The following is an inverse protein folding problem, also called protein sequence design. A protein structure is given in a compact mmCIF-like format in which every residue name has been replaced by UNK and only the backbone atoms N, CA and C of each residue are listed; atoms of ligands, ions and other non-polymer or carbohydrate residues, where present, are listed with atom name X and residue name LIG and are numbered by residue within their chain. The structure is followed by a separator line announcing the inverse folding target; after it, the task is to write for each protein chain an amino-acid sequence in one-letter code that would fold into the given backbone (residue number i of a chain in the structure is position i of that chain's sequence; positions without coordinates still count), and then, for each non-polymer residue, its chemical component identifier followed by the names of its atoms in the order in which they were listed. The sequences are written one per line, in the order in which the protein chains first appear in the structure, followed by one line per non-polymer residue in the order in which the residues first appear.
data_IF_698434108302
#
_entry.id   IF_698434108302
#
_cell.length_a   1.000
_cell.length_b   1.000
_cell.length_c   1.000
_cell.angle_alpha   90.00
_cell.angle_beta   90.00
_cell.angle_gamma   90.00
#
_symmetry.space_group_name_H-M   'P 1'
#
loop_
_entity.id
_entity.type
_entity.pdbx_description
1 polymer ?
#
# COMPACT_ATOMS: atom_id res chain seq x y z
N UNK A 1 10.64 -23.59 -43.47
CA UNK A 1 9.63 -22.63 -42.97
C UNK A 1 8.93 -22.99 -42.05
N UNK A 2 9.15 -22.42 -40.99
CA UNK A 2 8.12 -22.35 -40.06
C UNK A 2 6.60 -20.93 -40.76
N UNK A 3 5.33 -21.31 -41.37
CA UNK A 3 5.03 -20.48 -41.22
C UNK A 3 4.01 -20.13 -39.91
N UNK A 4 4.65 -18.99 -39.69
CA UNK A 4 3.80 -17.93 -38.50
C UNK A 4 2.64 -18.15 -39.13
N UNK A 5 1.47 -19.20 -38.66
CA UNK A 5 0.12 -19.41 -37.88
C UNK A 5 -0.65 -18.08 -38.58
N UNK A 6 -1.72 -17.57 -39.65
CA UNK A 6 -1.83 -16.36 -40.06
C UNK A 6 -2.61 -15.54 -39.11
N UNK A 7 -2.81 -16.28 -38.20
CA UNK A 7 -3.63 -15.36 -36.99
C UNK A 7 -3.53 -15.25 -35.83
N UNK A 8 -2.35 -16.16 -35.29
CA UNK A 8 -1.66 -16.35 -34.23
C UNK A 8 -0.77 -14.77 -34.24
N UNK A 9 -0.35 -14.24 -32.77
CA UNK A 9 0.14 -13.35 -32.59
C UNK A 9 -0.39 -11.85 -32.46
N UNK A 10 -1.83 -11.90 -32.01
CA UNK A 10 -2.56 -10.56 -31.75
C UNK A 10 -2.34 -9.35 -31.10
N UNK A 11 -1.94 -9.61 -30.04
CA UNK A 11 -1.45 -7.99 -29.27
C UNK A 11 -0.67 -7.41 -30.05
N UNK A 12 1.14 -8.06 -30.13
CA UNK A 12 1.92 -7.66 -31.19
C UNK A 12 3.54 -8.21 -30.32
N UNK A 13 3.91 -7.84 -30.45
CA UNK A 13 5.69 -8.43 -30.74
C UNK A 13 6.44 -7.05 -30.06
N UNK A 14 7.21 -7.57 -28.79
CA UNK A 14 8.22 -6.67 -27.80
C UNK A 14 9.42 -7.27 -28.52
N UNK A 15 10.62 -6.14 -28.36
CA UNK A 15 12.04 -6.82 -28.77
C UNK A 15 12.71 -6.15 -27.11
N UNK A 16 12.82 -7.20 -26.94
CA UNK A 16 14.18 -7.04 -25.70
C UNK A 16 15.45 -7.29 -25.99
N UNK A 17 16.05 -6.75 -25.08
CA UNK A 17 18.16 -6.41 -25.39
C UNK A 17 18.11 -5.95 -24.32
N UNK A 18 18.71 -7.37 -23.71
CA UNK A 18 19.56 -7.57 -22.78
C UNK A 18 20.98 -7.18 -23.39
N UNK A 19 22.04 -5.79 -22.68
CA UNK A 19 23.42 -5.65 -23.24
C UNK A 19 24.32 -6.57 -22.62
N UNK A 20 24.26 -7.30 -21.81
CA UNK A 20 25.47 -8.52 -21.10
C UNK A 20 24.83 -8.88 -20.31
N UNK A 21 25.56 -9.61 -19.21
CA UNK A 21 25.16 -10.45 -17.99
C UNK A 21 24.86 -9.90 -17.04
N UNK A 22 24.60 -8.68 -16.64
CA UNK A 22 24.66 -7.88 -15.69
C UNK A 22 23.34 -7.20 -15.96
N UNK A 23 22.55 -7.08 -16.61
CA UNK A 23 21.02 -7.08 -17.50
C UNK A 23 20.40 -8.34 -17.07
N UNK A 24 19.10 -8.23 -16.35
CA UNK A 24 18.51 -9.47 -15.82
C UNK A 24 16.75 -8.87 -15.64
N UNK A 25 16.34 -10.39 -15.80
CA UNK A 25 14.51 -10.33 -15.56
C UNK A 25 14.27 -11.05 -14.35
N UNK A 26 13.51 -10.22 -13.28
CA UNK A 26 13.16 -10.89 -12.10
C UNK A 26 12.10 -12.03 -12.44
N UNK A 27 11.93 -13.40 -11.41
CA UNK A 27 10.89 -14.20 -11.41
C UNK A 27 9.41 -12.77 -12.16
N UNK A 28 8.97 -13.67 -12.60
CA UNK A 28 7.34 -12.70 -13.29
C UNK A 28 6.56 -14.00 -14.40
N UNK A 29 5.51 -13.32 -13.90
CA UNK A 29 4.66 -14.36 -15.08
C UNK A 29 4.36 -12.90 -16.14
N UNK A 30 3.90 -13.65 -17.75
CA UNK A 30 3.66 -12.51 -18.47
C UNK A 30 2.20 -12.18 -18.52
N UNK A 31 1.30 -12.20 -17.57
CA UNK A 31 -0.13 -12.24 -17.98
C UNK A 31 -0.76 -10.66 -17.37
N UNK A 32 -0.38 -9.86 -17.97
CA UNK A 32 -0.62 -8.49 -17.68
C UNK A 32 -1.74 -8.07 -18.88
N UNK A 33 -1.48 -8.71 -19.97
CA UNK A 33 -2.50 -8.25 -20.61
C UNK A 33 -3.58 -9.26 -21.11
N UNK A 34 -3.88 -10.45 -20.38
CA UNK A 34 -5.01 -11.49 -20.85
C UNK A 34 -3.97 -12.23 -22.17
N UNK A 35 -3.03 -12.66 -22.17
CA UNK A 35 -2.50 -13.53 -22.63
C UNK A 35 -2.27 -14.84 -22.43
N UNK A 36 -3.55 -15.39 -23.46
CA UNK A 36 -3.42 -16.73 -23.49
C UNK A 36 -1.72 -17.90 -23.94
N UNK A 37 -1.15 -16.73 -24.31
CA UNK A 37 -0.03 -17.48 -25.09
C UNK A 37 1.28 -16.59 -25.38
N UNK A 38 2.46 -16.42 -24.56
CA UNK A 38 3.58 -16.06 -25.15
C UNK A 38 5.00 -16.81 -25.38
N UNK A 39 5.41 -16.58 -26.54
CA UNK A 39 6.82 -17.24 -27.50
C UNK A 39 7.70 -16.32 -27.27
N UNK A 40 8.87 -16.42 -26.63
CA UNK A 40 10.12 -16.05 -26.69
C UNK A 40 11.01 -16.74 -27.58
N UNK A 41 11.13 -15.86 -28.71
CA UNK A 41 12.24 -16.33 -29.77
C UNK A 41 13.78 -15.49 -29.69
N UNK A 42 14.38 -16.35 -29.47
CA UNK A 42 15.71 -15.79 -28.81
C UNK A 42 16.69 -15.32 -30.30
N UNK A 43 16.87 -13.83 -30.73
CA UNK A 43 16.63 -13.60 -31.95
C UNK A 43 18.96 -13.83 -32.49
N UNK A 44 18.99 -13.13 -30.65
CA UNK A 44 20.29 -12.72 -31.06
C UNK A 44 21.16 -13.46 -29.77
N UNK A 45 22.38 -14.44 -29.49
CA UNK A 45 22.47 -14.93 -28.32
C UNK A 45 24.14 -15.96 -28.83
N UNK A 46 25.39 -15.39 -28.28
CA UNK A 46 26.33 -16.12 -28.99
C UNK A 46 26.47 -16.67 -27.56
N UNK A 47 26.19 -16.82 -26.31
CA UNK A 47 26.22 -18.04 -25.28
C UNK A 47 25.18 -18.11 -24.88
N UNK A 48 24.38 -18.91 -24.51
CA UNK A 48 23.29 -19.70 -24.18
C UNK A 48 23.55 -19.40 -22.29
N UNK A 49 22.36 -18.71 -22.25
CA UNK A 49 21.82 -18.09 -21.01
C UNK A 49 20.60 -18.45 -20.77
N UNK A 50 21.06 -19.55 -19.76
CA UNK A 50 19.36 -20.18 -19.07
C UNK A 50 18.45 -19.47 -18.78
N UNK A 51 17.44 -19.83 -19.08
CA UNK A 51 15.93 -19.72 -18.73
C UNK A 51 15.76 -20.04 -17.06
N UNK A 52 15.43 -19.55 -16.20
CA UNK A 52 14.64 -20.04 -15.22
C UNK A 52 13.52 -20.27 -15.37
N UNK A 53 12.61 -21.82 -15.25
CA UNK A 53 11.25 -21.23 -14.92
C UNK A 53 10.73 -22.25 -13.35
N UNK A 54 9.98 -21.53 -12.70
CA UNK A 54 9.48 -22.47 -11.49
C UNK A 54 8.28 -22.18 -11.16
N UNK A 55 7.34 -23.04 -10.12
CA UNK A 55 6.05 -22.67 -9.82
C UNK A 55 5.93 -21.35 -8.92
N UNK A 56 5.23 -21.03 -8.68
CA UNK A 56 5.19 -19.34 -7.95
C UNK A 56 5.32 -20.21 -6.66
N UNK A 57 6.03 -19.05 -5.68
CA UNK A 57 6.49 -18.89 -4.11
C UNK A 57 5.11 -19.66 -3.27
N UNK A 58 4.03 -18.96 -3.49
CA UNK A 58 2.53 -19.37 -2.78
C UNK A 58 1.68 -20.60 -3.35
N UNK A 59 2.08 -21.51 -4.63
CA UNK A 59 1.60 -22.44 -4.42
C UNK A 59 1.83 -23.51 -4.04
N UNK A 60 1.58 -24.87 -3.53
CA UNK A 60 1.48 -25.96 -3.03
C UNK A 60 2.16 -26.80 -3.92
N UNK A 61 3.56 -27.06 -3.54
CA UNK A 61 4.26 -27.98 -4.84
C UNK A 61 3.06 -28.92 -4.73
N UNK A 62 3.06 -29.50 -5.74
CA UNK A 62 2.55 -31.18 -6.03
C UNK A 62 4.02 -31.78 -6.82
N UNK A 63 4.03 -33.17 -6.44
CA UNK A 63 4.74 -34.23 -7.39
C UNK A 63 4.67 -33.66 -8.88
N UNK A 64 5.52 -33.42 -9.86
CA UNK A 64 6.05 -32.73 -11.14
C UNK A 64 6.27 -31.34 -11.09
N UNK A 65 6.12 -30.28 -9.86
CA UNK A 65 6.14 -28.89 -9.68
C UNK A 65 7.96 -28.76 -10.36
N UNK A 66 8.77 -29.28 -10.76
CA UNK A 66 10.01 -29.31 -11.12
C UNK A 66 10.37 -27.76 -11.11
N UNK A 67 11.86 -26.94 -11.22
CA UNK A 67 12.35 -26.21 -11.10
C UNK A 67 13.32 -26.37 -12.30
N UNK A 68 12.67 -25.75 -13.64
CA UNK A 68 13.13 -26.12 -15.07
C UNK A 68 14.46 -25.03 -15.43
N UNK A 69 15.54 -25.54 -16.08
CA UNK A 69 16.45 -24.65 -16.67
C UNK A 69 16.58 -24.73 -17.95
N UNK A 70 16.16 -24.14 -18.78
CA UNK A 70 15.94 -24.08 -20.62
C UNK A 70 17.56 -23.13 -20.88
N UNK A 71 18.47 -23.66 -21.96
CA UNK A 71 20.01 -23.27 -22.33
C UNK A 71 19.18 -23.01 -23.84
N UNK A 72 18.54 -22.00 -23.81
CA UNK A 72 17.70 -21.55 -24.99
C UNK A 72 18.97 -20.76 -25.78
N UNK A 73 19.77 -20.91 -27.24
CA UNK A 73 20.49 -20.81 -28.03
C UNK A 73 19.73 -19.07 -28.80
N UNK A 74 20.62 -18.80 -29.74
CA UNK A 74 20.50 -17.75 -31.24
C UNK A 74 18.98 -19.03 -31.94
N UNK A 75 18.31 -18.42 -32.23
CA UNK A 75 17.39 -19.24 -33.03
C UNK A 75 16.26 -20.61 -32.48
N UNK A 76 16.69 -20.71 -31.04
CA UNK A 76 15.46 -21.15 -30.42
C UNK A 76 14.19 -20.45 -30.00
N UNK A 77 13.85 -20.81 -29.45
CA UNK A 77 12.19 -20.41 -28.77
C UNK A 77 11.74 -20.97 -28.16
N UNK A 78 10.88 -20.62 -26.91
CA UNK A 78 10.30 -21.13 -26.05
C UNK A 78 8.61 -20.59 -26.02
N UNK A 79 7.85 -21.29 -25.31
CA UNK A 79 6.05 -20.81 -25.52
C UNK A 79 5.48 -21.38 -24.18
N UNK A 80 5.11 -19.90 -23.21
CA UNK A 80 4.50 -20.17 -22.38
C UNK A 80 2.65 -19.59 -22.73
N UNK A 81 1.93 -21.27 -22.10
CA UNK A 81 0.89 -21.05 -22.73
C UNK A 81 -0.38 -20.42 -21.55
N UNK A 82 -1.41 -20.08 -21.28
CA UNK A 82 -2.43 -19.60 -19.98
C UNK A 82 -1.91 -20.95 -18.97
N UNK A 83 -1.73 -21.74 -18.86
CA UNK A 83 -1.72 -22.86 -18.23
C UNK A 83 -0.28 -22.45 -17.25
N UNK A 84 0.95 -23.08 -17.68
CA UNK A 84 1.52 -22.37 -17.44
C UNK A 84 2.38 -21.51 -16.92
N UNK A 85 1.51 -20.37 -17.00
CA UNK A 85 1.66 -19.00 -16.61
C UNK A 85 0.83 -18.47 -15.59
N UNK A 86 0.03 -19.42 -15.81
CA UNK A 86 -0.95 -19.38 -13.58
C UNK A 86 -0.43 -19.87 -12.95
N UNK A 87 0.39 -21.53 -13.28
CA UNK A 87 1.49 -21.58 -12.08
C UNK A 87 2.56 -21.56 -11.76
N UNK A 88 3.64 -20.97 -13.19
CA UNK A 88 5.04 -21.21 -12.88
C UNK A 88 5.24 -19.62 -13.55
N UNK A 89 6.21 -19.32 -13.23
CA UNK A 89 6.88 -17.80 -13.25
C UNK A 89 8.12 -18.08 -13.74
N UNK A 90 8.89 -17.35 -14.10
CA UNK A 90 10.20 -17.27 -15.29
C UNK A 90 11.02 -15.99 -15.13
N UNK A 91 12.70 -16.35 -15.79
CA UNK A 91 13.39 -15.49 -14.56
C UNK A 91 14.45 -15.50 -16.07
N UNK A 92 15.20 -14.73 -15.86
CA UNK A 92 16.79 -14.68 -16.77
C UNK A 92 17.82 -13.98 -15.67
N UNK A 93 18.45 -15.27 -14.93
CA UNK A 93 19.18 -14.25 -14.32
C UNK A 93 20.78 -14.11 -14.90
N UNK A 94 21.56 -12.81 -13.71
CA UNK A 94 22.65 -12.27 -13.94
C UNK A 94 23.81 -13.70 -14.28
N UNK A 95 24.65 -12.99 -15.15
CA UNK A 95 25.67 -13.54 -15.22
C UNK A 95 27.14 -12.16 -15.72
N UNK A 96 27.52 -12.11 -14.56
CA UNK A 96 28.49 -10.91 -14.53
C UNK A 96 29.84 -11.16 -15.21
N UNK A 97 30.26 -12.70 -15.64
CA UNK A 97 30.85 -13.13 -16.69
C UNK A 97 30.79 -12.64 -17.84
N UNK A 98 29.42 -12.95 -18.64
CA UNK A 98 29.29 -12.97 -20.16
C UNK A 98 28.86 -11.44 -19.84
N UNK A 99 29.53 -11.11 -21.57
CA UNK A 99 29.66 -10.03 -21.95
C UNK A 99 28.97 -9.84 -23.10
N UNK A 100 28.52 -10.60 -23.71
CA UNK A 100 27.96 -10.87 -24.83
C UNK A 100 26.41 -10.51 -24.70
N UNK A 101 25.74 -9.45 -25.75
CA UNK A 101 24.48 -9.48 -25.84
C UNK A 101 23.23 -10.42 -25.77
N UNK A 102 22.14 -10.35 -25.77
CA UNK A 102 21.13 -11.13 -25.84
C UNK A 102 19.97 -10.10 -26.25
N UNK A 103 19.23 -10.81 -27.48
CA UNK A 103 18.19 -9.83 -28.00
C UNK A 103 17.19 -10.97 -28.25
N UNK A 104 15.71 -10.57 -27.57
CA UNK A 104 14.66 -11.43 -27.67
C UNK A 104 13.57 -10.82 -27.78
N UNK A 105 12.90 -11.27 -29.05
CA UNK A 105 11.08 -11.08 -29.85
C UNK A 105 10.80 -12.36 -29.01
N UNK A 106 9.27 -11.05 -28.13
CA UNK A 106 8.39 -11.78 -27.52
C UNK A 106 7.43 -11.60 -28.08
N UNK A 107 6.38 -12.47 -28.90
CA UNK A 107 5.23 -12.20 -29.51
C UNK A 107 4.15 -12.78 -28.61
N UNK A 108 3.19 -12.04 -28.58
CA UNK A 108 1.79 -12.49 -27.25
C UNK A 108 0.66 -12.68 -28.46
N UNK A 109 0.01 -13.57 -27.89
CA UNK A 109 -1.34 -13.96 -28.41
C UNK A 109 -2.39 -14.14 -27.36
N UNK A 110 -3.41 -12.94 -27.20
CA UNK A 110 -4.51 -12.62 -26.39
C UNK A 110 -5.96 -13.28 -26.36
N UNK A 111 -6.94 -12.79 -25.94
CA UNK A 111 -8.15 -13.50 -26.50
C UNK A 111 -8.62 -11.26 -27.04
N UNK A 112 -8.88 -11.88 -28.29
CA UNK A 112 -9.49 -10.96 -29.23
C UNK A 112 -10.27 -9.76 -28.74
N UNK A 113 -10.40 -8.96 -28.64
CA UNK A 113 -11.47 -7.98 -27.94
C UNK A 113 -12.08 -7.39 -28.81
N UNK A 114 -13.33 -6.81 -28.89
CA UNK A 114 -13.72 -5.51 -30.12
C UNK A 114 -13.73 -4.07 -28.60
N UNK A 115 -13.37 -3.18 -28.95
CA UNK A 115 -13.30 -1.55 -28.83
C UNK A 115 -13.97 -0.77 -29.57
N UNK A 116 -14.66 0.32 -28.65
CA UNK A 116 -15.25 1.07 -29.96
C UNK A 116 -14.13 2.29 -29.78
N UNK A 117 -12.91 2.34 -29.48
CA UNK A 117 -12.03 3.37 -29.83
C UNK A 117 -10.91 2.51 -29.53
N UNK A 118 -9.38 2.75 -30.31
CA UNK A 118 -8.21 2.25 -29.60
C UNK A 118 -7.58 3.52 -28.73
N UNK A 119 -7.63 3.34 -27.97
CA UNK A 119 -7.36 4.45 -26.82
C UNK A 119 -5.58 3.57 -26.91
N UNK A 120 -4.87 2.38 -27.42
CA UNK A 120 -3.49 1.86 -27.01
C UNK A 120 -3.35 1.54 -25.69
N UNK A 121 -4.83 1.47 -25.19
CA UNK A 121 -4.57 0.53 -23.66
C UNK A 121 -5.38 -0.84 -24.15
N UNK A 122 -4.87 -1.62 -22.78
CA UNK A 122 -5.40 -2.76 -22.56
C UNK A 122 -7.07 -3.44 -22.72
N UNK A 123 -7.29 -4.23 -23.34
CA UNK A 123 -8.63 -4.19 -22.96
C UNK A 123 -9.15 -5.34 -22.53
N UNK A 124 -8.19 -5.69 -21.22
CA UNK A 124 -8.75 -6.44 -19.90
C UNK A 124 -9.56 -5.91 -19.27
N UNK A 125 -9.93 -4.84 -19.16
CA UNK A 125 -10.81 -4.37 -18.17
C UNK A 125 -12.23 -4.75 -18.08
N UNK A 126 -12.91 -5.37 -18.98
CA UNK A 126 -14.14 -5.33 -18.98
C UNK A 126 -15.27 -6.46 -19.71
N UNK A 127 -14.49 -7.45 -19.99
CA UNK A 127 -15.47 -8.89 -20.44
C UNK A 127 -15.86 -9.78 -19.29
N UNK A 128 -16.44 -9.98 -18.75
CA UNK A 128 -16.94 -11.36 -17.76
C UNK A 128 -16.72 -12.14 -18.99
N UNK A 129 -16.36 -12.66 -20.02
CA UNK A 129 -16.62 -13.37 -20.86
C UNK A 129 -14.91 -14.21 -20.76
N UNK A 130 -14.21 -13.84 -20.41
CA UNK A 130 -12.87 -14.64 -19.70
C UNK A 130 -12.94 -15.49 -19.27
N UNK A 131 -13.93 -14.63 -18.07
CA UNK A 131 -13.41 -15.60 -16.68
C UNK A 131 -14.47 -16.57 -16.68
N UNK A 132 -15.44 -16.67 -17.48
CA UNK A 132 -16.05 -17.84 -17.82
C UNK A 132 -15.82 -19.09 -18.81
N UNK A 133 -14.52 -18.98 -19.40
CA UNK A 133 -14.08 -19.93 -20.57
C UNK A 133 -12.77 -20.49 -20.10
N UNK A 134 -12.30 -19.92 -18.63
CA UNK A 134 -11.24 -20.82 -18.09
C UNK A 134 -11.22 -20.97 -16.42
N UNK A 135 -11.88 -21.56 -16.23
CA UNK A 135 -13.03 -21.62 -14.76
C UNK A 135 -11.42 -21.83 -13.36
N UNK A 136 -10.15 -21.62 -13.81
CA UNK A 136 -9.18 -21.80 -13.29
C UNK A 136 -8.40 -20.41 -13.13
N UNK A 137 -9.00 -19.64 -14.35
CA UNK A 137 -8.81 -18.13 -14.30
C UNK A 137 -9.65 -17.13 -13.12
N UNK A 138 -10.68 -17.99 -12.85
CA UNK A 138 -11.72 -16.98 -11.61
C UNK A 138 -10.59 -17.06 -10.57
N UNK A 139 -9.72 -17.51 -10.21
CA UNK A 139 -8.67 -17.82 -8.80
C UNK A 139 -7.70 -16.62 -8.69
N UNK A 140 -7.21 -16.46 -10.29
CA UNK A 140 -6.00 -15.23 -10.46
C UNK A 140 -5.97 -14.37 -10.74
N UNK A 141 -7.00 -14.09 -12.21
CA UNK A 141 -7.08 -12.60 -13.21
C UNK A 141 -8.14 -11.34 -12.24
N UNK A 142 -7.66 -10.62 -11.88
CA UNK A 142 -8.65 -9.74 -11.15
C UNK A 142 -8.91 -8.70 -12.31
N UNK A 143 -9.92 -9.22 -13.14
CA UNK A 143 -9.99 -8.22 -14.61
C UNK A 143 -9.80 -6.49 -14.70
N UNK A 144 -9.60 -6.48 -12.98
CA UNK A 144 -9.50 -4.51 -12.86
C UNK A 144 -8.52 -4.11 -12.57
N UNK A 145 -7.10 -4.64 -12.87
CA UNK A 145 -5.57 -3.92 -13.05
C UNK A 145 -5.40 -3.31 -13.84
N UNK A 146 -5.72 -1.94 -14.22
CA UNK A 146 -5.12 -1.43 -15.31
C UNK A 146 -3.69 -0.90 -15.78
N UNK A 147 -3.38 -1.38 -16.77
CA UNK A 147 -1.70 -1.00 -17.29
C UNK A 147 -1.67 0.24 -16.29
N UNK A 148 -0.77 0.18 -15.81
CA UNK A 148 0.05 1.08 -14.54
C UNK A 148 -0.36 2.90 -14.66
N UNK A 149 -0.77 3.38 -15.31
CA UNK A 149 -1.29 4.86 -15.33
C UNK A 149 -1.63 5.01 -13.86
N UNK A 150 -0.86 5.57 -13.01
CA UNK A 150 -1.25 6.03 -11.41
C UNK A 150 -1.82 7.30 -12.20
N UNK A 151 -3.31 7.18 -11.32
CA UNK A 151 -4.75 7.94 -11.50
C UNK A 151 -3.49 9.74 -11.41
N UNK A 152 -4.02 10.23 -11.82
CA UNK A 152 -4.05 12.05 -11.61
C UNK A 152 -4.26 12.05 -10.62
N UNK A 153 -3.20 12.77 -9.56
CA UNK A 153 -3.27 13.31 -7.54
C UNK A 153 -4.74 14.40 -8.18
N UNK A 154 -5.32 13.94 -7.24
CA UNK A 154 -6.68 14.73 -7.06
C UNK A 154 -6.62 14.75 -5.72
N UNK A 155 -7.01 16.41 -5.57
CA UNK A 155 -7.21 16.34 -3.62
C UNK A 155 -8.48 16.63 -2.85
N UNK A 156 -8.85 16.34 -1.67
CA UNK A 156 -9.98 16.46 -1.31
C UNK A 156 -10.76 15.65 -1.48
N UNK A 157 -12.16 15.86 -1.78
CA UNK A 157 -13.30 14.56 -1.84
C UNK A 157 -13.25 14.22 -3.72
N UNK A 158 -14.21 12.78 -3.77
CA UNK A 158 -14.05 12.41 -4.76
C UNK A 158 -15.64 12.03 -4.98
N UNK A 159 -15.87 12.99 -6.08
CA UNK A 159 -17.61 12.46 -6.63
C UNK A 159 -18.03 10.93 -6.42
N UNK A 160 -19.00 10.54 -5.65
CA UNK A 160 -19.54 9.01 -5.36
C UNK A 160 -18.88 8.95 -3.83
N UNK A 161 -18.10 9.20 -3.55
CA UNK A 161 -17.80 8.42 -2.31
C UNK A 161 -18.10 9.49 -0.93
N UNK A 162 -19.46 9.04 0.16
CA UNK A 162 -19.13 9.85 0.84
C UNK A 162 -18.30 9.30 1.78
N UNK A 163 -18.38 10.07 3.07
CA UNK A 163 -17.88 9.83 4.37
C UNK A 163 -18.17 8.76 5.03
N UNK A 164 -17.77 7.62 5.63
CA UNK A 164 -18.31 6.10 5.80
C UNK A 164 -18.80 5.11 5.32
N UNK A 165 -18.47 5.48 3.85
CA UNK A 165 -18.54 4.63 2.81
C UNK A 165 -17.47 3.44 2.67
N UNK A 166 -18.05 2.02 2.72
CA UNK A 166 -17.13 1.10 2.57
C UNK A 166 -17.16 0.49 1.07
N UNK A 167 -16.02 0.19 0.42
CA UNK A 167 -15.43 -0.25 -0.44
C UNK A 167 -14.10 -1.12 -0.52
N UNK A 168 -14.34 -2.40 -1.27
CA UNK A 168 -13.60 -3.27 -1.76
C UNK A 168 -11.83 -1.85 -2.25
N UNK A 169 -10.91 -3.13 -2.00
CA UNK A 169 -10.03 -1.84 -2.70
C UNK A 169 -9.69 -1.72 -4.45
N UNK A 170 -10.77 -2.66 -5.17
CA UNK A 170 -10.96 -2.96 -6.35
C UNK A 170 -11.62 -1.67 -7.09
N UNK A 171 -13.01 -0.89 -5.78
CA UNK A 171 -13.72 -0.73 -6.16
C UNK A 171 -12.99 1.40 -5.77
N UNK A 172 -12.00 1.00 -4.72
CA UNK A 172 -11.53 2.24 -4.65
C UNK A 172 -10.63 3.01 -5.73
N UNK A 173 -9.71 1.78 -6.02
CA UNK A 173 -8.98 2.22 -7.45
C UNK A 173 -9.70 2.55 -8.43
N UNK A 174 -10.88 2.18 -9.07
CA UNK A 174 -12.02 2.55 -10.54
C UNK A 174 -12.15 3.58 -9.86
N UNK A 175 -12.87 3.76 -8.31
CA UNK A 175 -13.16 5.07 -7.88
C UNK A 175 -12.45 6.30 -8.21
N UNK A 176 -11.10 5.86 -8.70
CA UNK A 176 -9.76 7.04 -8.49
C UNK A 176 -9.61 7.17 -6.60
N UNK A 177 -9.73 6.78 -5.82
CA UNK A 177 -10.01 6.84 -4.28
C UNK A 177 -7.96 6.73 -3.72
N UNK A 178 -7.66 5.92 -4.49
CA UNK A 178 -6.65 5.93 -4.36
C UNK A 178 -5.94 4.48 -5.44
N UNK A 179 -4.18 4.52 -5.36
CA UNK A 179 -3.93 3.76 -6.18
C UNK A 179 -3.70 1.68 -6.08
N UNK A 180 -3.64 1.09 -6.76
CA UNK A 180 -3.97 0.05 -6.54
C UNK A 180 -3.22 -1.08 -5.08
N UNK A 181 -2.02 -0.53 -5.34
CA UNK A 181 -1.18 -1.49 -4.77
C UNK A 181 -0.21 -1.16 -3.24
N UNK A 182 -0.58 0.38 -2.97
CA UNK A 182 -0.19 1.46 -2.18
C UNK A 182 -1.12 1.58 -0.87
N UNK A 183 0.00 1.91 0.42
CA UNK A 183 -0.65 2.82 1.81
C UNK A 183 -0.71 3.96 1.22
N UNK A 184 -0.29 4.85 0.63
CA UNK A 184 0.25 5.79 0.04
C UNK A 184 -0.16 6.08 -1.26
N UNK A 185 -1.47 7.09 -1.72
CA UNK A 185 -1.24 7.71 -3.15
C UNK A 185 -0.56 8.88 -3.16
N UNK A 186 -0.42 9.56 -3.86
CA UNK A 186 0.38 10.46 -4.40
C UNK A 186 2.19 10.50 -5.46
N UNK A 187 2.47 11.32 -5.47
CA UNK A 187 3.46 11.72 -6.18
C UNK A 187 4.72 12.59 -5.14
N UNK A 188 6.17 13.07 -5.14
CA UNK A 188 6.82 14.03 -4.60
C UNK A 188 6.88 15.11 -5.06
N UNK A 189 6.45 15.15 -6.29
CA UNK A 189 6.05 16.69 -6.82
C UNK A 189 4.59 17.25 -6.69
N UNK A 190 3.58 16.56 -6.60
CA UNK A 190 2.13 16.92 -6.14
C UNK A 190 1.98 17.13 -4.91
N UNK A 191 2.51 15.72 -4.03
CA UNK A 191 1.99 15.45 -2.64
C UNK A 191 1.06 14.51 -2.38
N UNK A 192 0.49 13.67 -1.39
CA UNK A 192 -0.45 13.06 -1.26
C UNK A 192 -2.25 12.82 -1.39
N UNK A 193 -2.69 12.29 -1.86
CA UNK A 193 -3.79 13.21 -1.97
C UNK A 193 -4.61 11.86 -1.05
N UNK A 194 -4.60 10.44 -1.25
CA UNK A 194 -5.06 9.58 -0.16
C UNK A 194 -4.04 8.73 0.76
N UNK A 195 -4.23 7.90 1.42
CA UNK A 195 -3.81 7.54 2.40
C UNK A 195 -4.60 6.16 3.26
N UNK A 196 -3.94 4.83 2.87
CA UNK A 196 -4.85 3.60 3.19
C UNK A 196 -4.07 3.51 4.70
N UNK A 197 -4.80 3.54 6.11
CA UNK A 197 -4.23 3.20 6.89
C UNK A 197 -4.48 1.53 7.18
N UNK A 198 -3.82 0.93 7.43
CA UNK A 198 -4.10 -0.75 7.18
C UNK A 198 -3.23 -0.99 8.52
N UNK A 199 -2.15 -0.99 9.46
CA UNK A 199 -1.38 -1.39 10.49
C UNK A 199 -1.41 -0.01 11.39
N UNK A 200 -1.25 -0.95 12.63
CA UNK A 200 -1.37 -0.13 13.82
C UNK A 200 -0.30 -0.62 14.58
N UNK A 201 1.18 -0.35 13.85
CA UNK A 201 2.31 -0.82 14.80
C UNK A 201 2.77 -0.01 15.98
N UNK A 202 2.40 -0.30 17.51
CA UNK A 202 3.12 0.28 18.20
C UNK A 202 4.32 0.57 18.53
N UNK A 203 5.36 -0.60 18.09
CA UNK A 203 6.58 -0.72 17.80
C UNK A 203 7.77 0.66 17.25
N UNK A 204 6.72 0.96 16.15
CA UNK A 204 6.71 2.09 15.06
C UNK A 204 6.20 2.96 15.68
N UNK A 205 5.40 3.28 16.65
CA UNK A 205 4.93 4.45 16.90
C UNK A 205 3.43 5.01 16.56
N UNK A 206 2.89 4.19 15.40
CA UNK A 206 1.81 4.18 14.80
C UNK A 206 0.45 4.17 15.41
N UNK A 207 -0.40 4.74 15.43
CA UNK A 207 -1.68 5.36 16.88
C UNK A 207 -3.10 5.48 15.80
N UNK A 208 -4.10 4.67 16.31
CA UNK A 208 -5.13 5.56 15.90
C UNK A 208 -6.55 6.08 16.28
N UNK A 209 -6.07 7.82 16.79
CA UNK A 209 -7.26 8.65 17.46
C UNK A 209 -8.30 8.54 16.63
N UNK A 210 -8.73 7.90 15.68
CA UNK A 210 -10.27 8.51 15.05
C UNK A 210 -9.82 10.02 14.30
N UNK A 211 -10.08 10.61 14.86
CA UNK A 211 -9.88 12.16 14.45
C UNK A 211 -8.50 12.60 14.35
N UNK A 212 -7.36 11.43 14.77
CA UNK A 212 -6.16 11.76 14.38
C UNK A 212 -5.68 10.40 14.05
N UNK A 213 -4.28 10.61 13.53
CA UNK A 213 -3.35 9.21 13.75
C UNK A 213 -2.05 9.36 13.64
N UNK A 214 -1.05 8.51 14.14
CA UNK A 214 0.40 8.67 13.65
C UNK A 214 0.63 7.87 12.40
N UNK A 215 0.78 8.19 11.55
CA UNK A 215 1.02 7.34 10.41
C UNK A 215 3.23 7.46 10.64
N UNK A 216 3.40 6.09 10.02
CA UNK A 216 5.36 5.92 9.85
C UNK A 216 5.44 5.41 8.84
N UNK A 217 6.62 6.14 7.67
CA UNK A 217 6.71 6.02 6.70
C UNK A 217 7.82 6.12 6.27
N UNK A 218 8.70 5.00 5.30
CA UNK A 218 9.98 5.90 4.51
C UNK A 218 9.52 6.62 3.29
N UNK A 219 10.58 7.67 2.68
CA UNK A 219 10.40 8.31 1.19
C UNK A 219 10.39 7.54 -0.27
N UNK A 220 10.90 5.90 0.06
CA UNK A 220 9.95 4.85 -0.85
C UNK A 220 8.75 4.23 -0.59
N UNK A 221 7.82 4.46 0.38
CA UNK A 221 6.70 4.37 0.64
C UNK A 221 5.72 5.13 0.67
N UNK A 222 6.52 6.38 0.14
CA UNK A 222 5.14 8.01 -0.12
C UNK A 222 5.79 8.61 0.67
N UNK A 223 6.82 8.54 1.86
CA UNK A 223 6.60 10.14 3.06
C UNK A 223 7.32 10.86 2.09
N UNK A 224 8.06 10.96 1.01
CA UNK A 224 8.68 12.66 0.08
C UNK A 224 7.10 12.92 -0.01
N UNK A 225 5.81 12.19 -0.63
CA UNK A 225 5.23 12.99 -0.85
C UNK A 225 4.49 13.27 0.26
N UNK A 226 3.59 12.54 1.70
CA UNK A 226 3.29 13.05 2.39
C UNK A 226 4.15 14.02 3.25
N UNK A 227 5.71 14.85 2.85
CA UNK A 227 6.24 15.89 3.50
C UNK A 227 5.50 17.25 2.78
N UNK A 228 5.70 17.12 1.31
CA UNK A 228 5.25 18.11 0.75
C UNK A 228 3.51 18.39 0.88
N UNK A 229 3.13 17.46 1.25
CA UNK A 229 1.31 17.49 1.62
C UNK A 229 1.92 18.13 3.17
N UNK A 230 2.59 17.63 4.02
CA UNK A 230 2.64 18.87 5.16
C UNK A 230 3.03 20.22 5.06
N UNK A 231 4.37 20.44 4.04
CA UNK A 231 4.50 21.77 4.02
C UNK A 231 3.15 22.80 2.89
N UNK A 232 2.73 22.24 2.14
CA UNK A 232 1.73 22.83 1.61
C UNK A 232 0.19 23.17 2.24
N UNK A 233 0.33 22.30 3.09
CA UNK A 233 -1.39 22.33 4.05
C UNK A 233 -2.24 21.40 3.37
N UNK A 234 -1.37 20.44 1.87
CA UNK A 234 -2.60 19.45 1.33
C UNK A 234 -3.50 18.64 1.98
N UNK A 235 -4.83 18.97 1.61
CA UNK A 235 -5.81 17.36 2.44
C UNK A 235 -5.76 15.71 1.60
N UNK A 236 -5.55 14.95 2.62
CA UNK A 236 -5.21 13.83 2.29
C UNK A 236 -6.39 12.88 2.87
N UNK A 237 -7.22 12.41 1.57
CA UNK A 237 -8.19 11.60 1.78
C UNK A 237 -7.41 10.15 2.79
N UNK A 238 -8.33 9.80 4.37
CA UNK A 238 -7.98 8.29 4.70
C UNK A 238 -8.89 7.41 4.68
N UNK A 239 -8.27 6.35 4.58
CA UNK A 239 -9.51 5.16 4.12
C UNK A 239 -8.76 4.10 5.26
N UNK A 240 -9.28 3.91 6.52
CA UNK A 240 -9.37 2.65 7.48
C UNK A 240 -9.46 1.77 6.65
N UNK A 241 -8.84 0.34 6.85
CA UNK A 241 -8.64 -1.20 6.46
C UNK A 241 -9.68 -1.95 7.90
N UNK A 242 -10.45 -2.85 7.23
CA UNK A 242 -10.87 -4.00 8.20
C UNK A 242 -9.51 -4.47 8.96
N UNK A 243 -8.51 -4.76 8.24
CA UNK A 243 -7.10 -5.35 8.86
C UNK A 243 -6.47 -4.71 10.24
N UNK A 244 -7.39 -3.30 10.41
CA UNK A 244 -6.58 -2.93 11.56
C UNK A 244 -7.31 -3.55 12.69
N UNK A 245 -7.04 -4.68 13.12
CA UNK A 245 -7.63 -5.31 14.82
C UNK A 245 -7.13 -5.05 15.75
N UNK A 246 -5.95 -3.93 15.69
CA UNK A 246 -5.83 -3.62 17.16
C UNK A 246 -6.66 -1.98 17.19
N UNK A 247 -7.17 -1.29 16.39
CA UNK A 247 -8.19 -0.32 16.09
C UNK A 247 -9.54 -0.13 16.23
N UNK A 248 -10.07 -0.11 17.40
CA UNK A 248 -11.81 0.02 17.29
C UNK A 248 -12.16 0.83 16.16
N UNK A 249 -11.35 1.76 15.48
CA UNK A 249 -11.80 2.20 14.39
C UNK A 249 -11.56 1.97 13.16
N UNK A 250 -11.41 0.96 12.65
CA UNK A 250 -11.40 -0.29 11.72
C UNK A 250 -12.78 -0.63 11.59
N UNK A 251 -13.13 -0.32 10.13
CA UNK A 251 -14.78 -0.99 9.71
C UNK A 251 -14.74 -2.63 9.66
N UNK A 252 -15.78 -2.97 10.32
CA UNK A 252 -16.32 -4.15 10.45
C UNK A 252 -16.15 -4.63 8.79
N UNK A 253 -15.52 -6.08 8.67
CA UNK A 253 -16.22 -6.77 7.46
C UNK A 253 -17.41 -7.45 7.80
N UNK A 254 -18.21 -6.98 6.85
CA UNK A 254 -19.93 -7.59 7.18
C UNK A 254 -19.63 -8.50 6.69
N UNK A 255 -18.94 -9.49 5.25
CA UNK A 255 -18.81 -11.09 5.25
C UNK A 255 -17.85 -11.09 5.82
N UNK A 256 -17.96 -12.02 7.17
CA UNK A 256 -17.69 -12.51 7.66
C UNK A 256 -16.64 -13.84 6.94
N UNK A 257 -16.75 -14.50 5.95
CA UNK A 257 -16.42 -15.65 4.91
C UNK A 257 -15.34 -14.63 3.81
N UNK A 258 -15.47 -13.62 3.82
CA UNK A 258 -14.59 -12.90 2.72
C UNK A 258 -13.02 -12.75 3.59
N UNK A 259 -12.17 -13.43 3.11
CA UNK A 259 -11.10 -13.14 3.03
C UNK A 259 -10.78 -11.85 3.14
N UNK A 260 -11.03 -11.35 2.11
CA UNK A 260 -11.08 -9.56 1.35
C UNK A 260 -11.04 -8.90 2.17
N UNK A 261 -9.70 -7.63 2.47
CA UNK A 261 -10.02 -6.57 3.94
C UNK A 261 -11.32 -5.72 2.84
N UNK A 262 -12.00 -4.90 3.62
CA UNK A 262 -12.76 -3.63 2.61
C UNK A 262 -12.14 -2.43 3.10
N UNK A 263 -12.33 -1.81 2.87
CA UNK A 263 -11.67 0.07 3.01
C UNK A 263 -13.00 0.83 3.44
N UNK A 264 -12.90 1.36 4.69
CA UNK A 264 -14.17 2.92 5.16
C UNK A 264 -12.97 4.12 4.67
N UNK A 265 -13.88 4.88 4.10
CA UNK A 265 -13.63 6.55 3.62
C UNK A 265 -13.79 7.06 5.01
N UNK A 266 -13.06 7.84 5.77
CA UNK A 266 -13.21 8.90 7.46
C UNK A 266 -12.89 10.07 6.81
N UNK A 267 -12.85 10.69 5.54
CA UNK A 267 -12.86 12.20 5.08
C UNK A 267 -11.47 12.81 4.89
N UNK A 268 -11.45 13.69 4.78
CA UNK A 268 -10.03 14.32 4.83
C UNK A 268 -8.92 14.78 6.53
N UNK A 269 -7.88 14.77 5.78
CA UNK A 269 -7.15 14.96 6.92
C UNK A 269 -5.89 15.85 6.54
N UNK A 270 -5.07 16.87 7.50
CA UNK A 270 -3.93 17.30 7.36
C UNK A 270 -3.18 17.20 7.94
N UNK A 271 -1.92 17.00 7.29
CA UNK A 271 -0.59 16.59 8.28
C UNK A 271 -0.15 17.89 9.01
N UNK A 272 0.15 17.85 10.49
CA UNK A 272 -0.01 18.89 11.03
C UNK A 272 1.21 18.29 11.96
N UNK A 273 1.94 17.93 12.19
CA UNK A 273 3.38 17.23 12.46
C UNK A 273 4.04 16.09 11.64
N UNK A 274 5.38 16.50 12.08
CA UNK A 274 6.40 15.35 11.35
C UNK A 274 7.84 15.20 12.39
N UNK A 275 8.07 13.85 12.67
CA UNK A 275 8.99 14.11 13.42
C UNK A 275 9.92 12.72 12.88
N UNK A 276 11.16 13.01 12.41
CA UNK A 276 12.92 12.48 11.91
C UNK A 276 12.33 10.86 13.09
N UNK A 277 13.75 10.17 12.89
CA UNK A 277 14.01 9.12 13.28
C UNK A 277 14.47 9.23 14.53
N UNK A 278 14.75 10.36 15.40
CA UNK A 278 15.04 10.51 16.46
C UNK A 278 13.89 11.52 17.61
N UNK A 279 12.72 11.54 16.84
CA UNK A 279 11.29 11.66 17.52
C UNK A 279 11.36 13.08 17.47
N UNK A 280 12.30 14.09 16.66
CA UNK A 280 12.27 15.85 16.87
C UNK A 280 11.60 15.74 15.53
N UNK A 281 10.61 16.73 16.41
CA UNK A 281 9.64 17.84 15.03
C UNK A 281 11.03 18.33 13.74
N UNK A 282 10.41 17.72 12.68
CA UNK A 282 11.32 18.48 11.65
C UNK A 282 10.03 18.68 10.34
N UNK A 283 10.69 19.82 9.63
CA UNK A 283 10.03 20.01 8.42
C UNK A 283 11.03 19.90 6.87
N UNK A 284 12.11 18.97 7.41
CA UNK A 284 13.41 18.68 6.80
C UNK A 284 12.60 17.50 5.72
N UNK A 285 12.28 17.51 4.57
CA UNK A 285 11.96 16.15 3.39
C UNK A 285 13.10 14.93 3.75
N UNK A 286 12.43 13.54 3.83
CA UNK A 286 13.61 12.75 3.97
C UNK A 286 14.54 12.64 2.67
N UNK A 287 15.65 12.59 2.78
CA UNK A 287 16.84 12.86 1.73
C UNK A 287 16.49 11.73 0.41
N UNK A 288 17.08 12.58 -0.62
CA UNK A 288 17.05 11.16 -1.64
C UNK A 288 18.29 10.34 -1.54
N UNK A 289 19.30 10.41 -0.97
CA UNK A 289 20.22 9.66 -1.14
C UNK A 289 21.15 10.15 0.02
N UNK A 290 21.33 9.48 1.32
CA UNK A 290 23.00 9.51 1.69
C UNK A 290 22.51 7.79 2.14
N UNK A 291 24.19 6.76 2.26
CA UNK A 291 24.31 6.02 2.71
C UNK A 291 23.91 5.25 3.86
N UNK A 292 22.74 5.49 4.49
CA UNK A 292 22.11 5.14 5.53
C UNK A 292 20.74 4.69 5.19
N UNK A 293 20.12 3.25 5.66
CA UNK A 293 19.06 2.56 5.26
C UNK A 293 18.19 3.63 5.28
N UNK A 294 17.09 4.06 4.28
CA UNK A 294 15.77 4.80 4.33
C UNK A 294 15.12 5.70 5.79
N UNK A 295 15.65 6.48 6.06
CA UNK A 295 15.20 7.01 7.41
C UNK A 295 13.28 7.06 7.53
N UNK A 296 12.72 6.44 8.25
CA UNK A 296 11.41 6.48 8.47
C UNK A 296 11.21 7.37 9.78
N UNK A 297 10.41 8.21 8.95
CA UNK A 297 9.98 9.42 9.34
C UNK A 297 8.23 9.20 9.88
N UNK A 298 7.46 10.01 11.36
CA UNK A 298 6.33 9.53 11.54
C UNK A 298 5.32 10.88 11.92
N UNK A 299 4.98 11.04 10.64
CA UNK A 299 3.25 11.73 10.44
C UNK A 299 2.27 12.10 11.15
N UNK A 300 2.02 13.12 11.95
CA UNK A 300 0.74 13.02 12.71
C UNK A 300 -0.54 13.64 11.50
N UNK A 301 -1.62 13.18 11.52
CA UNK A 301 -2.33 13.87 10.71
C UNK A 301 -4.01 14.08 11.43
N UNK A 302 -4.25 15.02 11.56
CA UNK A 302 -5.62 15.52 12.23
C UNK A 302 -6.65 15.60 11.22
N UNK A 303 -7.80 15.26 11.69
CA UNK A 303 -8.79 15.16 10.79
C UNK A 303 -9.52 16.50 10.88
N UNK A 304 -9.84 17.14 9.53
CA UNK A 304 -10.42 18.37 9.43
C UNK A 304 -12.13 17.80 9.26
N UNK A 305 -12.35 19.24 9.99
CA UNK A 305 -14.21 19.11 10.35
C UNK A 305 -15.06 19.42 9.21
N UNK A 306 -15.59 17.95 9.28
CA UNK A 306 -16.46 18.27 8.44
C UNK A 306 -17.75 19.89 8.40
N UNK A 307 -18.48 19.92 7.38
CA UNK A 307 -19.37 21.01 7.37
C UNK A 307 -20.82 21.38 8.52
N UNK A 308 -20.51 19.77 8.90
CA UNK A 308 -22.16 19.24 10.23
C UNK A 308 -21.30 19.47 11.48
N UNK A 309 -20.11 19.00 11.57
CA UNK A 309 -19.37 18.85 12.78
C UNK A 309 -19.47 20.35 13.22
N UNK A 310 -18.63 21.30 12.44
CA UNK A 310 -18.64 22.43 12.66
C UNK A 310 -19.82 23.31 13.85
N UNK A 311 -20.99 22.77 13.50
CA UNK A 311 -22.36 23.53 13.86
C UNK A 311 -22.55 22.33 15.06
N UNK A 312 -22.36 21.17 14.99
CA UNK A 312 -22.43 20.44 17.07
C UNK A 312 -21.26 20.90 17.68
N UNK A 313 -20.00 21.45 17.06
CA UNK A 313 -18.97 21.65 18.13
C UNK A 313 -18.68 22.60 18.55
N UNK A 314 -19.75 23.86 17.96
CA UNK A 314 -20.08 25.35 18.81
C UNK A 314 -20.81 25.40 19.81
N UNK A 315 -21.53 24.52 19.47
CA UNK A 315 -22.21 24.22 21.02
C UNK A 315 -21.78 23.64 22.36
N UNK A 316 -20.39 22.91 22.00
CA UNK A 316 -19.87 21.88 23.34
C UNK A 316 -18.91 22.69 23.48
N UNK A 317 -18.00 23.68 22.92
CA UNK A 317 -16.60 24.07 22.96
C UNK A 317 -16.62 24.71 24.89
N UNK A 318 -16.14 24.06 25.83
CA UNK A 318 -16.16 24.63 26.49
C UNK A 318 -14.93 23.50 27.59
N UNK A 319 -14.64 22.73 26.52
CA UNK A 319 -13.45 21.42 27.12
C UNK A 319 -12.10 21.29 26.41
N UNK A 320 -10.82 22.71 27.09
CA UNK A 320 -9.46 22.17 26.29
C UNK A 320 -9.20 20.71 25.83
N UNK A 321 -8.69 20.44 25.26
CA UNK A 321 -8.13 19.22 24.68
C UNK A 321 -6.49 19.13 24.97
N UNK A 322 -6.85 18.56 25.97
CA UNK A 322 -4.99 18.24 26.28
C UNK A 322 -4.45 16.90 25.54
N UNK A 323 -3.80 17.26 24.71
CA UNK A 323 -2.55 16.46 23.83
C UNK A 323 -1.91 15.63 25.35
N UNK A 324 -1.80 14.43 26.21
CA UNK A 324 -1.23 13.85 27.02
C UNK A 324 0.20 14.05 26.40
N UNK A 325 1.65 14.16 27.16
CA UNK A 325 2.57 14.18 27.29
C UNK A 325 2.92 12.86 26.49
N UNK A 326 3.58 12.25 25.00
CA UNK A 326 4.13 11.33 24.73
C UNK A 326 5.32 10.68 25.84
N UNK A 327 4.90 9.88 26.39
CA UNK A 327 6.11 9.09 26.95
C UNK A 327 6.89 8.23 25.67
N UNK A 328 8.34 8.89 25.51
CA UNK A 328 9.21 7.64 24.76
C UNK A 328 9.54 6.68 25.77
N UNK A 329 9.51 5.63 25.52
CA UNK A 329 10.53 4.23 25.75
C UNK A 329 11.91 4.40 24.75
N UNK A 330 12.86 4.86 25.97
CA UNK A 330 14.08 4.16 25.61
C UNK A 330 14.45 2.95 25.69
N UNK A 331 15.05 2.47 24.81
CA UNK A 331 15.46 0.81 24.40
C UNK A 331 16.85 1.00 25.55
N UNK A 332 16.43 0.31 26.52
CA UNK A 332 17.77 -0.43 27.15
C UNK A 332 17.31 -1.75 27.96
N UNK A 333 17.80 -2.77 27.70
CA UNK A 333 17.27 -3.90 28.16
C UNK A 333 17.77 -3.93 29.84
N UNK A 334 16.67 -4.82 30.88
CA UNK A 334 16.77 -5.53 31.23
C UNK A 334 15.47 -6.00 31.92
N UNK A 335 14.89 -6.96 32.13
CA UNK A 335 13.64 -7.88 32.87
C UNK A 335 13.28 -7.77 34.23
N UNK A 336 12.14 -7.17 34.74
CA UNK A 336 11.04 -7.53 35.36
C UNK A 336 10.43 -6.74 35.40
N UNK A 337 9.18 -7.24 35.04
CA UNK A 337 7.63 -6.67 35.00
C UNK A 337 7.28 -7.55 36.11
N UNK A 338 6.60 -6.35 37.06
CA UNK A 338 5.44 -6.35 38.11
C UNK A 338 4.51 -5.01 37.41
N UNK A 339 3.76 -5.76 36.92
CA UNK A 339 2.33 -4.97 36.75
C UNK A 339 1.48 -4.56 37.67
N UNK A 340 2.13 -3.02 37.64
CA UNK A 340 1.10 -1.85 38.69
C UNK A 340 -0.15 -1.65 38.43
N UNK A 341 -1.48 -1.50 38.62
CA UNK A 341 -2.93 -0.86 38.36
C UNK A 341 -2.54 0.39 38.74
N UNK A 342 -3.39 1.07 37.52
CA UNK A 342 -3.27 2.51 37.72
C UNK A 342 -4.02 3.42 38.72
N UNK A 343 -4.51 2.50 39.49
CA UNK A 343 -4.49 3.06 41.04
C UNK A 343 -3.12 3.11 42.08
N UNK A 344 -2.57 2.45 41.64
CA UNK A 344 -1.35 2.21 42.75
C UNK A 344 -0.07 3.68 42.27
N UNK A 345 -0.42 4.00 40.90
CA UNK A 345 0.47 5.18 40.75
C UNK A 345 -0.40 6.03 41.29
N UNK A 346 -1.51 6.34 41.47
CA UNK A 346 -2.16 7.48 42.04
C UNK A 346 -2.16 7.74 43.36
N UNK A 347 -1.52 6.85 44.09
CA UNK A 347 -0.99 7.37 45.88
C UNK A 347 0.32 7.47 46.07
N UNK A 348 1.17 6.69 45.02
CA UNK A 348 2.57 7.34 45.22
C UNK A 348 2.91 9.10 44.82
N UNK A 349 1.88 9.05 44.22
CA UNK A 349 2.12 10.96 43.78
C UNK A 349 1.41 11.88 44.63
N UNK A 350 1.17 11.57 45.87
CA UNK A 350 0.37 11.99 46.83
C UNK A 350 1.39 11.81 48.22
N UNK A 351 2.22 11.25 47.91
CA UNK A 351 3.46 11.43 49.57
C UNK A 351 4.69 11.72 49.24
N UNK A 352 5.03 12.61 48.21
CA UNK A 352 5.98 13.93 47.92
C UNK A 352 5.50 15.02 47.83
N UNK A 353 5.48 15.83 48.69
CA UNK A 353 5.08 17.46 48.23
C UNK A 353 4.83 18.19 48.95
N UNK A 354 4.74 18.53 50.99
CA UNK A 354 4.72 19.34 51.78
C UNK A 354 5.15 20.92 51.42
N UNK A 355 4.65 21.73 51.70
CA UNK A 355 5.11 23.39 52.05
C UNK A 355 4.00 23.99 52.24
N UNK A 356 4.09 24.60 53.72
CA UNK A 356 3.51 25.62 54.22
C UNK A 356 2.11 26.51 54.13
N UNK A 357 0.81 26.08 54.99
CA UNK A 357 0.45 27.61 55.95
C UNK A 357 0.06 28.73 54.99
N UNK A 358 -1.26 28.90 55.48
CA UNK A 358 -1.66 29.76 56.07
C UNK A 358 -3.11 29.71 56.43
N UNK A 359 -3.73 29.86 57.90
CA UNK A 359 -4.71 30.10 58.76
C UNK A 359 -6.10 30.07 58.25
N UNK A 360 -6.72 29.98 59.85
CA UNK A 360 -8.16 29.54 60.05
C UNK A 360 -9.27 30.10 59.95
N UNK A 361 -10.52 29.54 59.43
CA UNK A 361 -11.85 29.30 60.00
C UNK A 361 -12.31 30.54 60.37
N UNK A 362 -14.11 30.90 60.06
CA UNK A 362 -14.96 30.13 60.88
C UNK A 362 -16.12 29.56 59.87
N UNK A 363 -16.79 28.59 60.22
CA UNK A 363 -18.08 28.01 59.91
C UNK A 363 -18.98 29.09 60.62
N UNK A 364 -20.30 29.24 59.67
CA UNK A 364 -22.05 29.55 59.71
C UNK A 364 -22.58 28.38 59.00
N UNK A 365 -23.32 27.07 59.37
CA UNK A 365 -24.22 27.62 59.75
C UNK A 365 -25.92 28.49 59.25
N UNK A 366 -25.93 28.30 58.18
CA UNK A 366 -27.64 27.87 58.43
C UNK A 366 -28.28 26.96 57.41
N UNK A 367 -28.99 25.82 57.33
CA UNK A 367 -29.74 25.14 57.11
C UNK A 367 -31.29 26.27 56.57
N UNK A 368 -32.38 25.94 56.47
CA UNK A 368 -32.83 24.45 55.61
C UNK A 368 -33.86 25.46 54.28
N UNK A 369 -34.71 24.69 53.20
CA UNK A 369 -35.66 24.63 52.40
C UNK A 369 -35.38 25.80 51.20
N UNK A 370 -36.58 25.59 50.30
CA UNK A 370 -37.66 25.90 49.63
C UNK A 370 -37.30 25.33 48.04
N UNK A 371 -38.23 24.68 48.34
CA UNK A 371 -38.99 24.11 46.36
C UNK A 371 -38.34 23.27 45.44
#
# INVERSE_FOLDING_TARGET
MMSLPDEKWNIGVDLIVYRDGNDSMGFHSDDNQGETSVLALVVECKEARPVYIRPHRNVARAEGDEEVQLFVRQGDAYELDAGCQAGYEHSLPKRAQSKERRMVAIFKQGIPTTVDEDSGVCVVENTNASINRYPWLKKKVDPLKPANRRAPVTFGHISGFAEGSIASRMKLYLGRMCNDQRGVSGNVTLGVDALVFSRNDFTLGEKDGFYWLCYVCKRSEGGGGLNLSYLTGKPVRVLRSSNLKASQFAPLNKDAKSIAACYRYDGLYTIIKVYDTEGRATHEAPGPKSGDKHPQFTYVLQRNPTVKEVYEYEFTANEPYQLGEFAYFSSDESANCNVKSATELWNEIQISGGVSELQEIPRKLYGPDWE
#
